data_IF_161654933531
#
_entry.id   IF_161654933531
#
_cell.length_a   1.000
_cell.length_b   1.000
_cell.length_c   1.000
_cell.angle_alpha   90.00
_cell.angle_beta   90.00
_cell.angle_gamma   90.00
#
_symmetry.space_group_name_H-M   'P 1'
#
loop_
_entity.id
_entity.type
_entity.pdbx_description
1 polymer ?
#
# COMPACT_ATOMS: atom_id res chain seq x y z
N UNK A 1 -13.34 -3.22 -12.49
CA UNK A 1 -13.39 -4.27 -11.65
C UNK A 1 -11.80 -4.98 -11.40
N UNK A 2 -11.72 -5.41 -12.57
CA UNK A 2 -10.43 -6.34 -12.48
C UNK A 2 -9.38 -5.80 -11.67
N UNK A 3 -8.85 -4.45 -12.20
CA UNK A 3 -8.07 -3.29 -11.84
C UNK A 3 -7.86 -2.96 -10.71
N UNK A 4 -9.30 -3.24 -10.04
CA UNK A 4 -9.78 -2.89 -8.20
C UNK A 4 -9.40 -4.29 -7.73
N UNK A 5 -9.91 -5.33 -8.31
CA UNK A 5 -9.41 -6.84 -7.71
C UNK A 5 -7.89 -6.80 -7.30
N UNK A 6 -6.87 -6.46 -8.32
CA UNK A 6 -5.77 -6.61 -8.22
C UNK A 6 -5.12 -5.36 -7.54
N UNK A 7 -5.59 -4.02 -7.38
CA UNK A 7 -4.91 -3.52 -6.87
C UNK A 7 -5.50 -3.73 -4.61
N UNK A 8 -6.27 -4.66 -5.04
CA UNK A 8 -6.57 -4.87 -3.35
C UNK A 8 -5.62 -6.15 -2.81
N UNK A 9 -5.24 -7.02 -3.71
CA UNK A 9 -4.74 -8.23 -3.98
C UNK A 9 -3.04 -7.69 -3.61
N UNK A 10 -3.17 -6.34 -4.55
CA UNK A 10 -1.48 -5.63 -3.97
C UNK A 10 -1.69 -5.35 -2.39
N UNK A 11 -2.49 -4.79 -2.26
CA UNK A 11 -2.71 -4.03 -0.91
C UNK A 11 -2.00 -5.07 -0.08
N UNK A 12 -3.22 -5.98 0.42
CA UNK A 12 -3.36 -7.39 1.20
C UNK A 12 -1.67 -8.07 1.19
N UNK A 13 -1.01 -7.79 0.18
CA UNK A 13 0.24 -8.97 0.08
C UNK A 13 1.34 -7.99 1.09
N UNK A 14 1.16 -6.45 0.57
CA UNK A 14 2.15 -5.18 0.48
C UNK A 14 1.75 -5.20 2.39
N UNK A 15 1.17 -5.30 2.77
CA UNK A 15 0.67 -4.74 4.41
C UNK A 15 1.13 -6.33 5.06
N UNK A 16 0.89 -7.61 4.31
CA UNK A 16 1.35 -8.97 5.26
C UNK A 16 2.96 -8.32 5.13
N UNK A 17 3.65 -8.20 3.77
CA UNK A 17 4.98 -7.96 4.34
C UNK A 17 5.18 -6.49 5.06
N UNK A 18 4.49 -5.96 5.09
CA UNK A 18 4.77 -4.92 6.41
C UNK A 18 5.05 -5.68 7.71
N UNK A 19 4.46 -6.41 7.91
CA UNK A 19 4.02 -6.90 9.40
C UNK A 19 5.53 -7.75 9.60
N UNK A 20 6.40 -8.18 8.70
CA UNK A 20 7.27 -9.06 8.84
C UNK A 20 8.46 -8.01 9.05
N UNK A 21 8.49 -6.50 8.50
CA UNK A 21 9.40 -5.60 8.78
C UNK A 21 9.37 -4.81 10.36
N UNK A 22 11.09 -4.36 10.47
CA UNK A 22 11.31 -3.63 11.64
C UNK A 22 10.50 -2.25 11.42
N UNK A 23 9.75 -2.36 12.50
CA UNK A 23 9.10 -0.71 12.86
C UNK A 23 9.41 0.12 13.43
N UNK A 24 10.87 -0.51 14.03
CA UNK A 24 11.11 0.35 15.43
C UNK A 24 13.40 0.72 14.88
N UNK A 25 12.86 0.17 13.65
CA UNK A 25 14.34 0.85 12.57
C UNK A 25 14.42 2.09 12.91
N UNK A 26 15.57 2.76 13.03
CA UNK A 26 15.68 4.39 12.73
C UNK A 26 15.51 4.16 11.12
N UNK A 27 14.81 5.83 10.88
CA UNK A 27 14.94 6.26 9.24
C UNK A 27 15.89 6.00 8.47
N UNK A 28 16.59 6.35 8.99
CA UNK A 28 18.14 6.20 8.13
C UNK A 28 18.78 5.20 7.93
N UNK A 29 18.42 4.15 8.23
CA UNK A 29 18.88 2.85 8.57
C UNK A 29 18.09 2.38 6.75
N UNK A 30 18.90 1.26 6.82
CA UNK A 30 18.11 0.82 5.51
C UNK A 30 16.80 -0.05 5.62
N UNK A 31 16.73 -0.51 7.19
CA UNK A 31 15.19 -1.26 7.10
C UNK A 31 14.10 -0.12 7.63
N UNK A 32 14.79 0.76 8.17
CA UNK A 32 13.82 2.38 7.91
C UNK A 32 13.38 2.89 6.97
N UNK A 33 14.23 2.91 5.86
CA UNK A 33 14.01 3.61 4.18
C UNK A 33 13.29 2.56 3.72
N UNK A 34 12.95 0.97 4.02
CA UNK A 34 12.32 -0.13 3.44
C UNK A 34 10.89 0.04 3.92
N UNK A 35 11.00 0.44 5.15
CA UNK A 35 9.35 0.74 5.70
C UNK A 35 8.94 1.47 5.54
N UNK A 36 9.75 2.56 4.81
CA UNK A 36 9.15 4.10 4.63
C UNK A 36 8.63 3.79 3.09
N UNK A 37 9.13 3.25 2.37
CA UNK A 37 9.28 2.99 0.98
C UNK A 37 7.95 2.23 0.49
N UNK A 38 7.63 1.21 1.40
CA UNK A 38 6.40 0.33 1.99
C UNK A 38 5.22 1.00 2.12
N UNK A 39 5.13 1.84 3.09
CA UNK A 39 3.51 3.04 3.53
C UNK A 39 3.52 3.55 2.44
N UNK A 40 4.83 4.63 1.49
CA UNK A 40 4.73 5.28 0.03
C UNK A 40 3.78 4.33 -0.77
N UNK A 41 4.00 3.12 -0.63
CA UNK A 41 3.65 2.06 -2.11
C UNK A 41 2.23 2.12 -1.67
N UNK A 42 1.59 1.42 -0.45
CA UNK A 42 0.34 1.50 0.54
C UNK A 42 -0.60 2.67 -0.02
N UNK A 43 0.39 3.89 0.62
CA UNK A 43 -0.65 4.65 0.08
C UNK A 43 -1.01 5.13 -1.24
N UNK A 44 -0.13 4.63 -1.89
CA UNK A 44 -0.57 5.39 -3.46
C UNK A 44 -1.40 3.91 -3.95
N UNK A 45 -1.09 3.06 -3.59
CA UNK A 45 -2.64 1.78 -3.89
C UNK A 45 -3.67 2.29 -3.51
N UNK A 46 -3.95 2.66 -2.10
CA UNK A 46 -4.94 3.27 -1.66
C UNK A 46 -5.22 4.26 -2.52
N UNK A 47 -5.01 5.27 -2.53
CA UNK A 47 -5.71 6.15 -3.45
C UNK A 47 -6.23 6.36 -4.72
N UNK A 48 -5.31 5.04 -5.59
CA UNK A 48 -6.10 4.54 -6.65
C UNK A 48 -7.04 3.54 -6.91
N UNK A 49 -7.14 2.66 -5.36
CA UNK A 49 -8.62 1.71 -4.85
C UNK A 49 -10.19 3.35 -4.43
N UNK A 50 -9.30 4.48 -3.84
CA UNK A 50 -10.73 4.81 -3.65
C UNK A 50 -11.12 5.81 -4.98
N UNK A 51 -10.18 6.30 -5.87
CA UNK A 51 -10.35 6.92 -6.97
C UNK A 51 -11.31 5.75 -8.20
N UNK A 52 -11.31 5.12 -8.05
CA UNK A 52 -11.63 3.57 -8.65
C UNK A 52 -13.37 3.43 -8.38
N UNK A 53 -13.15 3.65 -6.81
CA UNK A 53 -14.66 3.55 -6.34
C UNK A 53 -15.34 4.53 -5.95
N UNK A 54 -15.17 5.99 -6.33
CA UNK A 54 -15.92 7.05 -6.27
C UNK A 54 -16.00 7.30 -7.96
N UNK A 55 -15.49 6.74 -9.25
CA UNK A 55 -15.90 7.01 -10.01
C UNK A 55 -17.05 5.82 -10.36
N UNK A 56 -17.07 4.45 -10.06
CA UNK A 56 -17.62 3.40 -9.97
C UNK A 56 -19.40 3.85 -9.14
N UNK A 57 -18.90 5.02 -8.27
CA UNK A 57 -20.60 5.41 -7.11
C UNK A 57 -21.30 6.58 -8.25
N UNK A 58 -20.35 7.42 -9.21
CA UNK A 58 -20.98 8.08 -9.78
C UNK A 58 -21.51 7.92 -11.26
N UNK A 59 -21.46 6.32 -11.85
CA UNK A 59 -21.74 5.89 -12.79
C UNK A 59 -23.43 5.02 -12.54
#
# INVERSE_FOLDING_TARGET
MEKLRHLIAQKARLEVAMQMMDTDAQFDSEDGRRYAQALVRLVLIQMQIEEIEKEAAHK
#
